data_IF_037918591355
#
_entry.id   IF_037918591355
#
_cell.length_a   1.000
_cell.length_b   1.000
_cell.length_c   1.000
_cell.angle_alpha   90.00
_cell.angle_beta   90.00
_cell.angle_gamma   90.00
#
_symmetry.space_group_name_H-M   'P 1'
#
loop_
_entity.id
_entity.type
_entity.pdbx_description
1 polymer ?
#
# COMPACT_ATOMS: atom_id res chain seq x y z
N UNK A 1 15.39 0.39 8.47
CA UNK A 1 14.47 1.56 9.16
C UNK A 1 13.55 2.08 7.70
N UNK A 2 12.41 1.39 7.50
CA UNK A 2 11.40 1.95 6.95
C UNK A 2 11.60 3.19 6.39
N UNK A 3 11.17 3.97 5.35
CA UNK A 3 11.72 5.02 4.60
C UNK A 3 9.67 5.61 5.02
N UNK A 4 9.68 6.24 5.55
CA UNK A 4 7.94 6.95 5.88
C UNK A 4 8.49 7.99 4.85
N UNK A 5 6.65 7.82 3.72
CA UNK A 5 6.67 8.74 2.72
C UNK A 5 7.08 10.17 2.88
N UNK A 6 7.34 11.58 2.60
CA UNK A 6 6.81 12.77 3.36
C UNK A 6 6.02 13.04 2.56
N UNK A 7 5.01 12.52 1.85
CA UNK A 7 3.82 13.01 1.28
C UNK A 7 2.57 12.11 2.10
N UNK A 8 1.59 11.85 2.64
CA UNK A 8 0.68 11.41 3.21
C UNK A 8 -0.32 11.32 2.41
N UNK A 9 -0.86 10.01 2.30
CA UNK A 9 -1.97 9.33 1.24
C UNK A 9 -3.36 9.33 2.23
N UNK A 10 -4.29 9.26 1.67
CA UNK A 10 -5.81 9.38 2.13
C UNK A 10 -7.02 8.50 1.49
N UNK A 11 -7.40 7.78 2.17
CA UNK A 11 -8.56 6.90 0.97
C UNK A 11 -10.07 7.40 1.25
N UNK A 12 -10.75 8.32 0.99
CA UNK A 12 -12.18 9.08 1.35
C UNK A 12 -11.41 9.79 3.00
N UNK A 13 -10.79 10.23 2.99
CA UNK A 13 -9.92 10.85 4.24
C UNK A 13 -9.46 9.98 5.23
N UNK A 14 -9.66 8.63 5.10
CA UNK A 14 -8.79 7.60 5.49
C UNK A 14 -7.24 7.48 5.54
N UNK A 15 -6.59 7.46 6.42
CA UNK A 15 -5.40 7.90 6.27
C UNK A 15 -4.59 6.03 5.59
N UNK A 16 -4.10 6.16 5.03
CA UNK A 16 -3.64 4.96 4.30
C UNK A 16 -1.86 5.00 5.15
N UNK A 17 -1.82 3.67 5.35
CA UNK A 17 -0.91 3.69 6.24
C UNK A 17 0.66 3.09 5.31
N UNK A 18 0.39 1.78 4.22
CA UNK A 18 1.02 1.25 3.42
C UNK A 18 0.80 1.60 2.20
N UNK A 19 2.20 2.25 1.40
CA UNK A 19 1.80 2.28 -0.19
C UNK A 19 1.84 1.86 -1.25
N UNK A 20 1.61 0.37 -0.49
CA UNK A 20 0.82 -0.96 -1.52
C UNK A 20 -0.44 -0.63 -1.52
N UNK A 21 -1.05 -0.36 -0.68
CA UNK A 21 -2.92 -0.15 -0.51
C UNK A 21 -3.14 0.77 -1.58
N UNK A 22 -2.16 1.56 -1.94
CA UNK A 22 -2.67 2.41 -3.06
C UNK A 22 -2.16 2.16 -4.63
N UNK A 23 -1.59 0.82 -4.68
CA UNK A 23 -1.25 0.15 -5.90
C UNK A 23 -2.45 -0.25 -6.55
N UNK A 24 -3.71 -0.48 -6.01
CA UNK A 24 -5.47 -0.25 -6.28
C UNK A 24 -5.71 0.74 -7.79
N UNK A 25 -5.56 -0.37 -9.37
CA UNK A 25 -5.88 0.44 -10.27
C UNK A 25 -7.42 1.55 -9.49
N UNK A 26 -7.12 2.82 -10.54
CA UNK A 26 -8.10 3.87 -10.34
C UNK A 26 -9.35 3.17 -9.91
N UNK A 27 -10.19 2.33 -9.49
CA UNK A 27 -11.45 1.74 -9.53
C UNK A 27 -12.38 2.93 -8.78
N UNK A 28 -13.33 3.63 -9.98
CA UNK A 28 -14.40 4.61 -9.24
C UNK A 28 -14.15 5.43 -8.83
N UNK A 29 -13.66 6.57 -9.04
CA UNK A 29 -12.97 7.41 -8.35
C UNK A 29 -13.63 8.66 -8.63
N UNK A 30 -14.21 9.84 -7.65
CA UNK A 30 -14.88 10.91 -8.21
C UNK A 30 -13.83 12.15 -8.42
N UNK A 31 -12.76 12.19 -7.44
CA UNK A 31 -12.03 13.16 -7.64
C UNK A 31 -10.75 12.73 -7.17
N UNK A 32 -9.31 13.41 -7.37
CA UNK A 32 -7.94 13.38 -6.38
C UNK A 32 -7.90 14.65 -6.14
N UNK A 33 -7.38 15.32 -4.72
CA UNK A 33 -7.03 16.59 -4.25
C UNK A 33 -5.50 16.44 -3.29
N UNK A 34 -4.80 17.05 -3.94
CA UNK A 34 -3.44 17.83 -4.01
C UNK A 34 -3.25 18.35 -3.06
N UNK A 35 -2.75 18.48 -1.78
CA UNK A 35 -2.59 19.90 -0.96
C UNK A 35 -0.96 19.27 -0.70
N UNK A 36 -0.50 20.71 -1.12
CA UNK A 36 1.09 21.39 -1.46
C UNK A 36 1.53 22.01 -0.39
N UNK A 37 2.78 21.26 -0.21
CA UNK A 37 3.28 21.88 1.84
C UNK A 37 2.87 21.51 2.71
N UNK A 38 3.20 22.24 3.99
CA UNK A 38 3.14 21.06 5.16
C UNK A 38 1.45 20.77 5.67
N UNK A 39 1.51 19.85 5.56
CA UNK A 39 -0.40 19.83 6.28
C UNK A 39 -0.33 18.67 7.81
N UNK A 40 0.64 18.91 8.47
CA UNK A 40 1.05 18.10 9.62
C UNK A 40 -0.43 18.32 10.52
N UNK A 41 -1.16 19.31 10.69
CA UNK A 41 -1.79 20.05 11.69
C UNK A 41 -3.01 18.77 11.67
N UNK A 42 -3.77 18.46 10.21
CA UNK A 42 -4.54 18.09 9.77
C UNK A 42 -4.49 16.66 9.26
N UNK A 43 -3.43 16.29 8.77
CA UNK A 43 -2.94 15.18 8.11
C UNK A 43 -2.52 14.90 8.63
N UNK A 44 -1.70 15.34 9.66
CA UNK A 44 -0.79 14.51 10.15
C UNK A 44 0.46 14.29 10.07
N UNK A 45 0.75 12.39 10.30
CA UNK A 45 2.02 12.13 10.13
C UNK A 45 2.49 11.96 8.57
N UNK A 46 3.98 12.28 8.19
CA UNK A 46 3.63 11.89 6.86
C UNK A 46 3.45 13.02 5.60
N UNK A 47 2.59 14.07 6.33
CA UNK A 47 2.91 15.36 5.49
C UNK A 47 3.44 16.14 5.60
N UNK A 48 4.50 16.75 5.88
CA UNK A 48 5.25 17.28 5.64
C UNK A 48 5.82 17.92 4.54
N UNK A 49 5.72 17.65 3.33
CA UNK A 49 5.41 17.28 1.52
C UNK A 49 3.99 17.76 1.15
N UNK A 50 3.61 17.35 1.56
CA UNK A 50 2.14 17.45 1.66
C UNK A 50 1.10 16.06 1.57
N UNK A 51 -0.31 16.23 1.05
CA UNK A 51 -1.00 15.13 0.92
C UNK A 51 -2.21 14.74 -0.22
N UNK A 52 -2.12 13.70 0.10
CA UNK A 52 -3.10 13.24 -1.69
C UNK A 52 -3.79 12.44 -0.80
N UNK A 53 -5.65 13.16 -1.17
CA UNK A 53 -6.88 12.80 -0.66
C UNK A 53 -7.44 12.09 -2.23
N UNK A 54 -7.27 10.60 -1.90
CA UNK A 54 -8.57 10.01 -3.21
C UNK A 54 -9.85 9.88 -2.87
N UNK A 55 -10.57 10.68 -3.25
CA UNK A 55 -11.85 10.28 -3.08
C UNK A 55 -12.71 9.25 -3.95
N UNK A 56 -13.52 8.63 -3.72
CA UNK A 56 -14.39 7.54 -4.84
C UNK A 56 -15.59 7.63 -4.45
N UNK A 57 -16.10 7.30 -5.57
CA UNK A 57 -17.77 7.58 -5.97
C UNK A 57 -18.51 7.17 -4.58
N UNK A 58 -19.62 7.93 -3.97
CA UNK A 58 -20.47 7.61 -3.09
C UNK A 58 -22.22 6.51 -3.54
N UNK A 59 -22.23 5.61 -3.01
CA UNK A 59 -23.67 4.95 -3.60
C UNK A 59 -24.34 6.32 -3.39
N UNK A 60 -25.40 6.21 -4.30
CA UNK A 60 -26.47 7.10 -4.49
C UNK A 60 -27.99 6.49 -4.39
N UNK A 61 -28.76 7.06 -3.63
CA UNK A 61 -30.41 6.52 -3.31
C UNK A 61 -31.46 7.17 -4.64
N UNK A 62 -30.53 8.28 -5.40
CA UNK A 62 -31.31 8.63 -6.82
C UNK A 62 -31.85 7.77 -7.60
N UNK A 63 -30.79 7.16 -7.59
CA UNK A 63 -31.08 5.61 -8.79
C UNK A 63 -30.75 4.75 -9.38
N UNK A 64 -30.47 3.72 -10.02
CA UNK A 64 -29.77 2.18 -10.37
C UNK A 64 -29.44 2.54 -11.33
N UNK A 65 -28.22 2.37 -11.33
CA UNK A 65 -27.40 2.66 -12.96
C UNK A 65 -26.36 1.39 -12.51
N UNK A 66 -25.89 0.74 -13.68
CA UNK A 66 -24.22 0.28 -13.75
C UNK A 66 -23.67 0.49 -15.36
N UNK A 67 -22.36 0.23 -15.23
CA UNK A 67 -21.75 0.49 -16.64
C UNK A 67 -20.97 -0.54 -16.24
N UNK A 68 -20.04 -1.08 -17.41
CA UNK A 68 -19.17 -2.06 -17.72
C UNK A 68 -18.41 -1.91 -18.97
N UNK A 69 -17.31 -1.85 -18.96
CA UNK A 69 -16.15 -1.32 -20.03
C UNK A 69 -15.37 -2.66 -20.11
N UNK A 70 -14.92 -2.99 -21.39
CA UNK A 70 -13.74 -4.12 -21.71
C UNK A 70 -12.74 -3.47 -22.60
N UNK A 71 -11.43 -3.38 -22.28
CA UNK A 71 -10.55 -2.50 -22.70
C UNK A 71 -9.41 -4.22 -23.53
N UNK A 72 -9.05 -4.04 -24.60
CA UNK A 72 -8.07 -5.28 -25.46
C UNK A 72 -7.06 -4.37 -25.88
N UNK A 73 -5.74 -4.66 -25.78
CA UNK A 73 -4.71 -4.27 -26.51
C UNK A 73 -3.65 -5.14 -26.61
N UNK A 74 -2.28 -4.80 -27.12
CA UNK A 74 -1.47 -6.04 -27.44
C UNK A 74 -0.46 -6.38 -26.11
N UNK A 75 -0.23 -7.97 -26.28
CA UNK A 75 0.35 -8.76 -25.68
C UNK A 75 -0.62 -9.10 -25.01
N UNK A 76 -2.01 -9.59 -24.97
CA UNK A 76 -3.24 -10.18 -24.45
C UNK A 76 -4.20 -9.22 -23.69
N UNK A 77 -3.39 -7.70 -23.49
CA UNK A 77 -3.90 -7.32 -22.84
C UNK A 77 -5.58 -7.21 -22.67
N UNK A 78 -6.25 -7.38 -21.64
CA UNK A 78 -7.45 -7.59 -21.11
C UNK A 78 -7.84 -7.08 -20.12
N UNK A 79 -8.18 -5.93 -20.07
CA UNK A 79 -8.91 -5.05 -18.99
C UNK A 79 -10.22 -5.03 -18.60
N UNK A 80 -10.92 -5.58 -17.86
CA UNK A 80 -12.75 -5.26 -18.02
C UNK A 80 -12.73 -4.35 -16.40
N UNK A 81 -13.64 -3.80 -16.99
CA UNK A 81 -14.56 -2.62 -15.45
C UNK A 81 -15.65 -2.75 -15.59
N UNK A 82 -16.50 -2.78 -14.07
CA UNK A 82 -17.49 -2.98 -13.83
C UNK A 82 -17.95 -1.92 -12.84
N UNK A 83 -19.29 -1.31 -12.49
CA UNK A 83 -19.80 -0.59 -12.08
C UNK A 83 -21.22 -0.61 -11.28
N UNK A 84 -22.00 -0.92 -10.46
CA UNK A 84 -23.39 -0.68 -10.45
C UNK A 84 -23.45 -0.31 -8.76
N UNK A 85 -24.58 0.95 -9.06
CA UNK A 85 -25.07 1.81 -7.43
C UNK A 85 -26.64 1.41 -7.88
N UNK A 86 -26.89 1.18 -6.35
CA UNK A 86 -28.13 0.56 -6.01
C UNK A 86 -28.89 1.02 -4.93
N UNK A 87 -29.75 1.57 -4.99
CA UNK A 87 -30.92 2.51 -4.04
C UNK A 87 -31.55 1.29 -3.66
N UNK A 88 -31.24 0.68 -1.35
CA UNK A 88 -31.66 -0.40 -1.46
C UNK A 88 -32.79 -0.45 -0.45
N UNK A 89 -33.21 0.89 0.00
CA UNK A 89 -34.05 1.99 0.59
C UNK A 89 -34.07 3.08 0.28
N UNK A 90 -34.64 4.02 0.60
CA UNK A 90 -34.83 5.48 0.26
C UNK A 90 -33.85 6.44 1.69
N UNK A 91 -32.88 5.45 2.56
CA UNK A 91 -32.05 5.88 3.22
C UNK A 91 -30.56 4.74 2.91
N UNK A 92 -30.76 3.78 2.40
CA UNK A 92 -29.76 3.15 2.47
C UNK A 92 -29.30 2.74 0.80
N UNK A 93 -28.25 3.08 0.42
CA UNK A 93 -27.26 2.39 -1.00
C UNK A 93 -26.40 2.00 -1.04
N UNK A 94 -25.74 1.05 -1.69
CA UNK A 94 -24.90 0.29 -2.28
C UNK A 94 -24.43 0.94 -3.56
N UNK A 95 -22.59 0.40 -3.41
CA UNK A 95 -22.28 1.21 -4.85
C UNK A 95 -20.86 -0.47 -5.14
N UNK A 96 -21.04 -1.04 -5.73
CA UNK A 96 -20.21 -2.42 -6.07
C UNK A 96 -19.35 -1.53 -7.31
N UNK A 97 -18.01 -2.00 -7.48
CA UNK A 97 -16.88 -1.47 -8.33
C UNK A 97 -15.93 -2.81 -8.12
N UNK A 98 -16.16 -2.80 -9.34
CA UNK A 98 -14.25 -4.17 -9.98
C UNK A 98 -14.24 -3.93 -11.19
N UNK A 99 -12.66 -4.44 -11.01
CA UNK A 99 -11.80 -3.95 -11.87
C UNK A 99 -10.74 -5.46 -12.51
N UNK A 100 -10.33 -5.93 -13.39
CA UNK A 100 -9.59 -6.79 -13.72
C UNK A 100 -8.65 -6.61 -14.91
N UNK A 101 -7.36 -6.89 -14.60
CA UNK A 101 -6.29 -5.99 -15.48
C UNK A 101 -5.09 -7.37 -16.03
N UNK A 102 -5.59 -8.16 -17.02
CA UNK A 102 -4.56 -9.06 -17.47
C UNK A 102 -3.65 -8.53 -18.53
N UNK A 103 -2.24 -9.20 -18.67
CA UNK A 103 -1.21 -8.34 -19.54
C UNK A 103 -0.24 -9.74 -19.61
N UNK A 104 -0.04 -10.39 -20.63
CA UNK A 104 1.22 -10.84 -21.25
C UNK A 104 2.75 -10.49 -20.38
N UNK A 105 3.78 -10.87 -20.15
CA UNK A 105 5.04 -10.04 -19.88
C UNK A 105 5.48 -9.58 -21.78
N UNK A 106 6.33 -8.63 -21.78
CA UNK A 106 6.94 -7.66 -22.91
C UNK A 106 8.50 -8.09 -22.60
N UNK A 107 9.16 -8.33 -21.54
CA UNK A 107 10.46 -8.75 -21.38
C UNK A 107 10.88 -10.25 -21.39
N UNK A 108 11.78 -10.70 -21.74
CA UNK A 108 11.93 -12.02 -21.75
C UNK A 108 13.34 -12.28 -21.52
N UNK A 109 13.19 -13.33 -20.03
CA UNK A 109 14.37 -13.75 -19.51
C UNK A 109 14.90 -15.04 -20.13
N UNK A 110 15.80 -14.83 -21.40
CA UNK A 110 16.41 -15.77 -21.73
C UNK A 110 17.14 -16.91 -21.29
N UNK A 111 17.49 -16.93 -20.05
CA UNK A 111 17.94 -17.92 -19.18
C UNK A 111 16.73 -18.99 -18.63
N UNK A 112 15.98 -18.73 -17.97
CA UNK A 112 14.97 -19.23 -17.80
C UNK A 112 13.55 -19.21 -18.27
N UNK A 113 13.21 -18.67 -19.32
CA UNK A 113 11.96 -18.30 -19.79
C UNK A 113 10.81 -17.52 -19.76
N UNK A 114 10.91 -16.32 -18.56
CA UNK A 114 10.17 -16.16 -18.20
C UNK A 114 9.76 -14.98 -18.78
N UNK A 115 8.46 -14.72 -18.83
CA UNK A 115 7.95 -13.28 -19.86
C UNK A 115 7.56 -12.35 -18.37
N UNK A 116 8.41 -11.08 -18.22
CA UNK A 116 8.73 -10.03 -17.27
C UNK A 116 8.11 -8.95 -17.82
N UNK A 117 7.28 -7.82 -16.35
CA UNK A 117 6.87 -6.82 -17.10
C UNK A 117 5.51 -6.93 -17.51
N UNK A 118 5.00 -8.57 -17.04
CA UNK A 118 3.25 -8.85 -17.20
C UNK A 118 2.43 -8.38 -15.78
N UNK A 119 1.07 -7.99 -15.98
CA UNK A 119 0.42 -8.01 -15.19
C UNK A 119 -1.42 -9.00 -15.28
N UNK A 120 -1.33 -8.77 -13.67
CA UNK A 120 -2.41 -9.96 -13.64
C UNK A 120 -3.00 -9.30 -11.92
N UNK A 121 -3.74 -8.15 -11.92
CA UNK A 121 -4.27 -7.81 -11.36
C UNK A 121 -5.94 -7.94 -11.05
N UNK A 122 -6.38 -8.09 -9.74
CA UNK A 122 -8.21 -7.68 -9.66
C UNK A 122 -8.41 -7.30 -8.29
N UNK A 123 -9.66 -6.15 -8.68
CA UNK A 123 -9.61 -5.28 -6.96
C UNK A 123 -10.94 -5.11 -7.62
N UNK A 124 -11.76 -5.26 -6.26
CA UNK A 124 -13.11 -5.22 -6.08
C UNK A 124 -13.55 -3.86 -4.83
N UNK A 125 -14.67 -3.16 -4.65
CA UNK A 125 -14.51 -2.55 -3.92
C UNK A 125 -16.15 -2.26 -3.64
N UNK A 126 -16.86 -2.67 -2.25
CA UNK A 126 -18.24 -2.26 -2.13
C UNK A 126 -18.34 -1.27 -1.02
N UNK A 127 -18.92 -0.10 -1.15
CA UNK A 127 -19.58 0.52 -0.29
C UNK A 127 -20.83 0.76 -0.06
N UNK A 128 -21.34 0.66 1.28
CA UNK A 128 -22.90 1.44 1.91
C UNK A 128 -22.84 2.92 2.08
N UNK A 129 -23.88 3.35 2.06
CA UNK A 129 -24.10 4.71 2.61
C UNK A 129 -25.27 4.70 3.13
N UNK A 130 -25.71 5.02 4.31
CA UNK A 130 -27.19 5.14 5.48
C UNK A 130 -26.90 6.18 5.58
N UNK A 131 -28.45 6.76 5.82
CA UNK A 131 -28.43 8.34 5.91
C UNK A 131 -30.09 8.49 6.44
N UNK A 132 -30.18 7.78 7.74
CA UNK A 132 -31.67 7.67 8.42
C UNK A 132 -32.21 9.22 8.22
N UNK A 133 -31.52 10.13 8.50
CA UNK A 133 -32.26 11.51 8.67
C UNK A 133 -30.90 12.46 8.18
N UNK A 134 -31.43 13.70 8.12
CA UNK A 134 -30.42 14.70 7.83
C UNK A 134 -29.10 15.45 9.08
N UNK A 135 -29.17 14.80 10.62
CA UNK A 135 -28.61 14.49 11.59
C UNK A 135 -27.24 13.52 11.52
N UNK A 136 -27.14 12.54 10.63
CA UNK A 136 -26.83 11.49 10.91
C UNK A 136 -26.54 10.53 9.29
N UNK A 137 -25.50 10.37 8.81
CA UNK A 137 -24.41 9.84 8.09
C UNK A 137 -23.69 8.47 8.49
N UNK A 138 -23.95 7.30 7.49
CA UNK A 138 -22.58 6.61 8.12
C UNK A 138 -22.50 5.66 6.59
N UNK A 139 -21.19 5.88 6.70
CA UNK A 139 -20.41 5.49 4.99
C UNK A 139 -19.41 4.51 5.89
N UNK A 140 -19.76 2.79 5.14
CA UNK A 140 -18.77 1.38 5.02
C UNK A 140 -18.43 1.18 3.75
N UNK A 141 -16.83 1.05 3.62
CA UNK A 141 -15.97 0.25 2.54
C UNK A 141 -15.87 -0.62 3.37
N UNK A 142 -15.55 -2.13 2.25
CA UNK A 142 -15.18 -2.53 2.07
C UNK A 142 -13.88 -2.90 0.56
N UNK A 143 -12.70 -2.83 0.54
CA UNK A 143 -12.15 -2.38 -0.56
C UNK A 143 -10.72 -4.10 -0.34
N UNK A 144 -10.66 -4.75 -1.55
CA UNK A 144 -9.75 -5.69 -1.76
C UNK A 144 -8.92 -5.52 -3.29
N UNK A 145 -7.44 -5.88 -3.00
CA UNK A 145 -7.04 -5.82 -4.25
C UNK A 145 -6.29 -6.92 -4.23
N UNK A 146 -5.80 -7.62 -5.23
CA UNK A 146 -5.07 -9.08 -5.37
C UNK A 146 -4.41 -8.93 -6.75
N UNK A 147 -2.83 -9.25 -6.37
CA UNK A 147 -1.85 -9.20 -7.78
C UNK A 147 -1.15 -10.24 -7.48
N UNK A 148 -0.56 -11.13 -8.72
CA UNK A 148 0.32 -12.09 -8.94
C UNK A 148 0.79 -11.96 -10.76
N UNK A 149 2.08 -11.65 -10.77
CA UNK A 149 2.84 -11.90 -11.53
C UNK A 149 4.51 -11.83 -11.28
N UNK A 150 5.08 -12.25 -12.79
CA UNK A 150 6.11 -12.45 -12.62
C UNK A 150 7.18 -11.46 -12.06
N UNK A 151 6.92 -10.29 -12.05
CA UNK A 151 7.55 -8.95 -11.52
C UNK A 151 8.20 -8.42 -12.54
N UNK A 152 8.45 -7.04 -12.18
CA UNK A 152 9.45 -6.22 -13.10
C UNK A 152 10.90 -6.52 -14.11
N UNK A 153 11.15 -6.66 -14.85
CA UNK A 153 12.21 -6.83 -15.31
C UNK A 153 13.38 -5.85 -15.00
N UNK A 154 14.54 -6.44 -14.23
CA UNK A 154 15.55 -5.50 -13.73
C UNK A 154 17.13 -5.95 -14.81
N UNK A 155 17.14 -5.51 -15.37
CA UNK A 155 17.93 -5.56 -16.54
C UNK A 155 19.81 -5.21 -16.19
N UNK A 156 20.62 -6.04 -15.68
CA UNK A 156 21.94 -6.14 -15.00
C UNK A 156 22.70 -4.95 -16.41
N UNK A 157 23.55 -3.99 -15.68
CA UNK A 157 24.31 -3.04 -16.13
C UNK A 157 25.24 -4.12 -17.01
N UNK A 158 25.76 -5.70 -16.62
CA UNK A 158 26.93 -6.57 -17.31
C UNK A 158 26.00 -7.42 -18.42
N UNK A 159 24.78 -7.02 -18.40
CA UNK A 159 23.86 -8.17 -19.62
C UNK A 159 24.44 -7.89 -20.83
N UNK A 160 24.67 -8.91 -21.64
CA UNK A 160 24.96 -8.63 -22.77
C UNK A 160 24.02 -8.78 -24.04
N UNK A 161 22.75 -8.81 -23.73
CA UNK A 161 21.49 -8.75 -24.76
C UNK A 161 21.91 -7.50 -25.20
N UNK A 162 21.36 -7.53 -26.93
CA UNK A 162 21.37 -5.62 -27.31
C UNK A 162 19.79 -5.56 -27.06
N UNK A 163 18.81 -6.58 -27.23
CA UNK A 163 17.87 -5.82 -27.31
C UNK A 163 17.25 -5.41 -25.20
N UNK A 164 16.08 -4.30 -24.99
CA UNK A 164 16.36 -4.03 -24.21
C UNK A 164 15.03 -4.80 -23.49
N UNK A 165 14.58 -5.00 -24.66
CA UNK A 165 13.21 -6.29 -23.92
C UNK A 165 14.07 -7.88 -23.71
N UNK A 166 15.26 -7.68 -23.49
CA UNK A 166 15.57 -9.04 -23.25
C UNK A 166 16.82 -9.07 -22.40
N UNK A 167 16.76 -10.04 -21.19
CA UNK A 167 17.69 -10.04 -20.06
C UNK A 167 18.09 -11.81 -19.76
N UNK A 168 19.10 -11.27 -19.19
CA UNK A 168 19.28 -12.95 -18.47
C UNK A 168 19.76 -12.61 -17.02
N UNK A 169 18.53 -13.65 -16.30
CA UNK A 169 18.71 -13.96 -14.64
C UNK A 169 18.61 -15.53 -14.83
N UNK A 170 19.37 -15.87 -13.70
CA UNK A 170 19.35 -17.47 -13.67
C UNK A 170 17.80 -17.98 -12.44
N UNK A 171 17.87 -16.69 -11.50
CA UNK A 171 16.56 -16.88 -10.39
C UNK A 171 15.39 -16.39 -10.81
N UNK A 172 14.14 -16.99 -10.48
CA UNK A 172 12.82 -16.92 -11.04
C UNK A 172 12.70 -15.55 -10.06
N UNK A 173 11.88 -14.36 -10.70
CA UNK A 173 11.30 -13.57 -9.99
C UNK A 173 9.59 -13.89 -10.39
N UNK A 174 8.93 -13.15 -9.06
CA UNK A 174 7.48 -12.96 -8.70
C UNK A 174 7.14 -12.14 -7.20
N UNK A 175 6.02 -11.60 -8.19
CA UNK A 175 5.77 -10.21 -7.20
C UNK A 175 4.42 -10.54 -6.81
N UNK A 176 3.90 -10.44 -5.65
CA UNK A 176 2.03 -10.90 -5.23
C UNK A 176 1.61 -10.05 -4.17
N UNK A 177 0.76 -9.67 -4.23
CA UNK A 177 0.28 -8.72 -3.10
C UNK A 177 -1.14 -8.46 -3.08
N UNK A 178 -1.62 -9.43 -1.73
CA UNK A 178 -2.46 -8.99 -1.38
C UNK A 178 -3.16 -7.72 -0.54
N UNK A 179 -4.08 -6.85 -0.76
CA UNK A 179 -4.26 -5.94 0.38
C UNK A 179 -5.95 -5.36 0.45
N UNK A 180 -5.98 -5.50 1.47
CA UNK A 180 -7.81 -5.03 1.77
C UNK A 180 -7.66 -3.77 3.04
N UNK A 181 -8.78 -3.16 2.62
CA UNK A 181 -9.15 -1.91 3.39
C UNK A 181 -10.91 -2.41 3.77
N UNK A 182 -10.91 -1.92 4.95
CA UNK A 182 -12.15 -2.01 5.46
C UNK A 182 -12.23 -0.85 5.70
N UNK A 183 -13.39 0.39 6.16
CA UNK A 183 -13.81 1.43 6.99
C UNK A 183 -14.93 1.72 7.48
N UNK A 184 -15.21 2.59 8.38
CA UNK A 184 -16.43 3.32 8.96
C UNK A 184 -16.37 4.59 9.04
N UNK A 185 -17.44 5.36 8.21
CA UNK A 185 -16.58 7.00 8.51
C UNK A 185 -18.65 7.13 9.10
N UNK A 186 -18.60 7.51 10.35
CA UNK A 186 -19.98 8.28 11.09
C UNK A 186 -19.70 9.67 10.62
N UNK A 187 -20.73 9.96 10.37
CA UNK A 187 -21.06 11.52 10.50
C UNK A 187 -22.12 12.37 11.64
N UNK A 188 -21.88 12.67 12.51
CA UNK A 188 -23.18 13.38 13.07
C UNK A 188 -23.28 15.12 13.56
N UNK A 189 -24.26 15.79 12.72
CA UNK A 189 -24.57 16.93 12.68
C UNK A 189 -25.24 17.45 13.55
N UNK A 190 -24.68 18.89 14.65
CA UNK A 190 -25.28 18.82 15.55
C UNK A 190 -25.12 20.69 15.29
N UNK A 191 -26.16 21.22 16.16
CA UNK A 191 -26.33 22.67 16.11
C UNK A 191 -25.22 23.76 15.62
N UNK A 192 -24.20 23.44 16.30
CA UNK A 192 -22.79 24.24 16.33
C UNK A 192 -21.95 23.51 16.09
N UNK A 193 -22.12 22.05 15.82
CA UNK A 193 -20.99 21.48 15.43
C UNK A 193 -21.41 20.06 14.82
N UNK A 194 -20.15 19.35 14.01
CA UNK A 194 -20.41 18.02 13.91
C UNK A 194 -19.51 16.88 14.42
N UNK A 195 -19.89 15.84 14.48
CA UNK A 195 -18.62 14.92 14.99
C UNK A 195 -18.30 13.94 13.95
N UNK A 196 -17.33 14.33 13.69
CA UNK A 196 -16.64 12.38 12.38
C UNK A 196 -16.00 11.42 13.16
N UNK A 197 -16.10 10.44 12.82
CA UNK A 197 -15.45 9.07 13.82
C UNK A 197 -15.40 8.16 12.08
N UNK A 198 -13.84 8.36 12.15
CA UNK A 198 -13.49 7.79 10.94
C UNK A 198 -12.41 6.28 11.67
N UNK A 199 -12.73 4.93 11.21
CA UNK A 199 -12.42 3.87 11.67
C UNK A 199 -11.92 2.87 10.67
N UNK A 200 -10.73 2.28 10.53
CA UNK A 200 -10.06 1.48 9.62
C UNK A 200 -9.32 0.19 9.84
N UNK A 201 -9.32 -0.89 9.13
CA UNK A 201 -8.38 -2.04 9.23
C UNK A 201 -7.88 -2.19 7.90
N UNK A 202 -6.87 -2.27 7.88
CA UNK A 202 -6.01 -2.82 6.66
C UNK A 202 -4.80 -3.60 7.09
N UNK A 203 -4.99 -4.30 6.07
CA UNK A 203 -3.97 -5.63 5.64
C UNK A 203 -3.37 -5.47 4.59
N UNK A 204 -1.98 -5.46 4.52
CA UNK A 204 -1.51 -5.74 3.35
C UNK A 204 -0.09 -6.68 3.33
N UNK A 205 -0.29 -7.94 2.44
CA UNK A 205 0.35 -9.05 2.22
C UNK A 205 1.64 -9.13 1.29
N UNK A 206 2.69 -8.81 1.06
CA UNK A 206 3.36 -8.84 0.02
C UNK A 206 4.63 -10.20 -0.03
N UNK A 207 4.60 -10.81 -1.41
CA UNK A 207 5.91 -11.58 -1.24
C UNK A 207 6.37 -11.17 -2.77
N UNK A 208 7.94 -11.27 -2.89
CA UNK A 208 8.99 -10.98 -3.34
C UNK A 208 9.95 -11.44 -3.73
N UNK A 209 10.21 -12.55 -4.97
CA UNK A 209 11.57 -13.26 -5.56
C UNK A 209 11.68 -11.92 -6.49
N UNK A 210 13.37 -11.95 -6.36
CA UNK A 210 13.90 -11.65 -7.29
C UNK A 210 15.63 -11.91 -7.40
N UNK A 211 15.62 -12.55 -8.68
CA UNK A 211 17.51 -12.43 -8.65
C UNK A 211 18.09 -10.69 -8.18
N UNK A 212 19.04 -11.12 -7.68
CA UNK A 212 19.78 -10.07 -6.60
C UNK A 212 20.59 -9.45 -7.44
N UNK A 213 21.04 -9.64 -8.21
CA UNK A 213 22.76 -9.63 -8.54
C UNK A 213 22.37 -9.61 -9.87
N UNK A 214 21.09 -9.67 -10.67
CA UNK A 214 20.45 -9.40 -11.89
C UNK A 214 21.31 -10.06 -13.19
N UNK A 215 22.04 -11.38 -12.79
CA UNK A 215 22.62 -11.74 -14.26
C UNK A 215 22.50 -13.42 -13.90
N UNK A 216 22.86 -13.98 -15.27
CA UNK A 216 22.61 -15.51 -15.01
C UNK A 216 24.59 -15.85 -15.24
N UNK A 217 25.66 -15.74 -14.94
CA UNK A 217 26.66 -15.82 -14.60
C UNK A 217 27.24 -16.61 -13.78
N UNK A 218 27.49 -17.68 -13.52
CA UNK A 218 28.00 -18.68 -12.59
C UNK A 218 28.98 -18.00 -11.77
N UNK A 219 30.01 -17.15 -12.42
CA UNK A 219 31.33 -16.64 -12.02
C UNK A 219 31.44 -14.90 -12.61
N UNK A 220 31.85 -14.20 -11.18
CA UNK A 220 31.97 -12.85 -11.82
C UNK A 220 33.69 -12.40 -11.63
N UNK A 221 34.16 -11.94 -12.66
CA UNK A 221 35.43 -11.85 -12.41
C UNK A 221 35.96 -11.04 -10.99
N UNK A 222 37.30 -10.87 -10.33
CA UNK A 222 37.73 -10.66 -9.08
C UNK A 222 36.89 -9.58 -8.29
N UNK A 223 35.86 -8.71 -8.42
CA UNK A 223 35.01 -7.31 -7.83
C UNK A 223 33.54 -7.87 -7.58
N UNK A 224 33.77 -8.68 -8.42
CA UNK A 224 31.75 -8.93 -8.72
C UNK A 224 31.08 -9.47 -7.75
N UNK A 225 29.58 -9.29 -7.95
CA UNK A 225 28.97 -9.90 -6.68
C UNK A 225 28.69 -11.13 -6.92
N UNK A 226 28.40 -11.85 -5.39
CA UNK A 226 28.57 -13.30 -5.51
C UNK A 226 27.12 -13.48 -5.98
N UNK A 227 26.60 -14.42 -6.88
CA UNK A 227 25.56 -14.55 -7.36
C UNK A 227 24.41 -15.00 -6.25
N UNK A 228 23.31 -14.14 -6.04
CA UNK A 228 22.39 -13.97 -4.90
C UNK A 228 20.70 -13.75 -5.70
N UNK A 229 20.05 -14.30 -4.96
CA UNK A 229 18.52 -14.12 -5.09
C UNK A 229 18.15 -13.84 -3.65
N UNK A 230 16.97 -12.93 -3.80
CA UNK A 230 15.73 -13.41 -2.85
C UNK A 230 14.85 -14.43 -2.58
N UNK A 231 14.70 -15.23 -1.71
CA UNK A 231 13.62 -16.37 -2.25
C UNK A 231 13.10 -16.64 -0.65
N UNK A 232 11.76 -16.18 -0.23
CA UNK A 232 11.50 -15.12 -0.65
C UNK A 232 11.19 -13.83 0.42
N UNK A 233 11.03 -12.66 -0.01
CA UNK A 233 11.03 -11.50 0.60
C UNK A 233 9.82 -11.55 0.94
N UNK A 234 9.25 -11.22 2.29
CA UNK A 234 7.54 -11.35 2.73
C UNK A 234 7.74 -10.51 3.56
N UNK A 235 6.58 -9.72 3.19
CA UNK A 235 6.18 -8.27 4.22
C UNK A 235 4.38 -8.34 4.35
N UNK A 236 4.39 -8.52 5.31
CA UNK A 236 3.05 -8.67 6.07
C UNK A 236 2.46 -7.33 6.82
N UNK A 237 2.15 -6.28 6.71
CA UNK A 237 1.41 -5.39 7.62
C UNK A 237 0.09 -5.64 8.20
N UNK A 238 -0.33 -5.04 9.32
CA UNK A 238 -1.49 -5.13 10.09
C UNK A 238 -1.73 -3.44 10.15
N UNK A 239 -2.62 -2.54 10.23
CA UNK A 239 -2.64 -1.50 10.45
C UNK A 239 -4.43 -1.19 11.23
N UNK A 240 -4.05 -0.84 12.22
CA UNK A 240 -5.85 -0.18 12.74
C UNK A 240 -5.65 1.74 13.06
N UNK A 241 -6.54 2.58 12.59
CA UNK A 241 -6.66 3.56 12.87
C UNK A 241 -7.89 4.25 13.36
N UNK A 242 -7.92 5.53 14.24
CA UNK A 242 -9.29 5.65 14.78
C UNK A 242 -8.69 7.38 14.60
N UNK A 243 -9.58 7.84 14.12
CA UNK A 243 -9.72 8.93 13.98
C UNK A 243 -11.60 9.74 14.29
N UNK A 244 -11.31 10.87 15.44
CA UNK A 244 -12.99 11.68 15.85
C UNK A 244 -12.42 13.17 15.52
N UNK A 245 -12.98 13.54 14.91
CA UNK A 245 -13.03 14.91 14.49
C UNK A 245 -14.62 15.90 14.95
N UNK A 246 -14.36 16.90 15.87
CA UNK A 246 -15.32 17.99 16.04
C UNK A 246 -14.64 19.14 15.34
N UNK A 247 -15.81 19.53 14.70
CA UNK A 247 -15.60 20.63 13.06
C UNK A 247 -17.03 21.36 13.15
N UNK A 248 -16.64 22.84 13.54
CA UNK A 248 -17.91 24.10 13.84
C UNK A 248 -18.67 23.60 12.43
N UNK A 249 -19.81 23.91 13.01
CA UNK A 249 -21.09 24.11 11.82
C UNK A 249 -21.20 25.31 11.62
N UNK A 250 -21.17 26.66 12.50
CA UNK A 250 -20.94 28.09 12.58
C UNK A 250 -19.58 28.83 12.87
N UNK A 251 -19.20 29.85 13.16
CA UNK A 251 -18.07 30.46 13.29
C UNK A 251 -18.38 30.94 14.86
N UNK A 252 -17.95 30.29 15.50
CA UNK A 252 -18.02 30.91 17.21
C UNK A 252 -17.86 32.72 17.17
N UNK A 253 -18.59 33.00 17.45
CA UNK A 253 -18.71 34.66 17.68
C UNK A 253 -18.88 35.07 15.50
N UNK A 254 -19.34 34.38 15.08
CA UNK A 254 -19.38 34.74 13.84
C UNK A 254 -18.18 35.05 13.58
N UNK A 255 -16.86 34.44 13.78
CA UNK A 255 -15.58 34.53 13.23
C UNK A 255 -14.86 33.75 13.16
N UNK A 256 -14.93 32.55 14.34
CA UNK A 256 -13.61 31.46 14.10
C UNK A 256 -14.47 30.24 14.30
N UNK A 257 -14.33 29.81 12.83
CA UNK A 257 -13.95 28.13 12.16
C UNK A 257 -13.31 27.59 13.35
N UNK A 258 -13.11 26.41 13.75
CA UNK A 258 -12.48 25.67 14.46
C UNK A 258 -12.51 24.03 13.87
N UNK A 259 -11.84 23.45 14.10
CA UNK A 259 -11.65 22.03 13.93
C UNK A 259 -10.87 21.53 15.31
N UNK A 260 -11.00 20.39 15.78
CA UNK A 260 -10.69 19.74 17.08
C UNK A 260 -10.19 18.24 16.49
N UNK A 261 -9.34 17.37 16.90
CA UNK A 261 -9.41 15.73 16.80
C UNK A 261 -8.32 15.20 17.55
N UNK A 262 -9.08 14.06 17.88
CA UNK A 262 -8.14 12.97 18.35
C UNK A 262 -8.29 11.72 17.15
N UNK A 263 -6.21 11.26 16.58
CA UNK A 263 -5.63 10.09 16.41
C UNK A 263 -5.18 9.32 16.78
N UNK A 264 -5.57 7.98 16.63
CA UNK A 264 -4.91 7.13 17.05
C UNK A 264 -4.45 5.91 15.82
N UNK A 265 -3.29 5.63 15.61
CA UNK A 265 -2.73 4.58 14.90
C UNK A 265 -2.15 3.35 15.74
N UNK A 266 -2.10 1.76 15.45
CA UNK A 266 -1.86 0.72 15.55
C UNK A 266 -1.04 0.14 14.21
N UNK A 267 -0.13 0.05 13.78
CA UNK A 267 0.72 -0.88 12.90
C UNK A 267 1.76 -2.07 13.70
N UNK A 268 1.12 -3.10 13.18
CA UNK A 268 2.25 -4.21 13.04
C UNK A 268 2.83 -4.43 12.30
N UNK A 269 4.23 -5.01 11.78
CA UNK A 269 4.30 -5.10 10.57
C UNK A 269 5.46 -6.62 10.85
N UNK A 270 5.45 -8.09 10.14
CA UNK A 270 5.77 -9.07 10.15
C UNK A 270 7.11 -9.20 8.36
N UNK A 271 8.40 -8.91 9.27
CA UNK A 271 9.36 -9.04 7.54
C UNK A 271 9.70 -10.15 8.05
N UNK A 272 9.89 -10.99 6.53
CA UNK A 272 11.07 -11.86 6.87
C UNK A 272 11.75 -12.04 4.99
N UNK A 273 12.87 -11.97 4.93
CA UNK A 273 14.19 -11.78 4.16
C UNK A 273 14.53 -13.26 4.18
N UNK A 274 14.72 -14.18 3.12
CA UNK A 274 16.02 -14.67 3.08
C UNK A 274 16.76 -14.65 1.90
N UNK A 275 17.81 -14.20 1.98
CA UNK A 275 19.17 -14.14 1.06
C UNK A 275 19.49 -15.44 1.00
N UNK A 276 19.95 -15.88 -0.37
CA UNK A 276 20.43 -17.21 -0.81
C UNK A 276 22.18 -16.20 -1.69
N UNK A 277 23.28 -16.79 -1.56
CA UNK A 277 24.27 -16.61 -2.04
C UNK A 277 25.05 -17.71 -2.52
N UNK A 278 24.72 -17.96 -3.77
CA UNK A 278 25.64 -18.99 -4.16
C UNK A 278 27.29 -19.07 -4.47
N UNK A 279 27.93 -20.21 -3.48
CA UNK A 279 29.35 -20.09 -3.33
C UNK A 279 29.80 -21.05 -4.03
N UNK A 280 29.23 -22.00 -4.63
CA UNK A 280 29.56 -23.15 -5.51
C UNK A 280 29.78 -22.82 -6.88
N UNK A 281 29.23 -21.63 -7.26
CA UNK A 281 29.48 -21.37 -8.28
C UNK A 281 29.04 -21.47 -9.87
N UNK A 282 27.86 -22.45 -9.32
CA UNK A 282 27.51 -23.03 -10.45
C UNK A 282 26.00 -22.99 -10.92
N UNK A 283 25.37 -21.84 -10.40
CA UNK A 283 23.94 -21.18 -10.65
C UNK A 283 23.07 -21.85 -10.43
N UNK A 284 23.06 -22.77 -9.46
CA UNK A 284 22.07 -23.86 -8.97
C UNK A 284 22.05 -23.01 -7.11
N UNK A 285 20.85 -22.90 -6.80
CA UNK A 285 20.80 -22.31 -5.16
C UNK A 285 20.26 -23.65 -4.67
N UNK A 286 21.17 -24.47 -3.67
CA UNK A 286 20.63 -26.15 -3.56
C UNK A 286 19.62 -25.70 -2.20
N UNK A 287 19.10 -27.04 -1.90
CA UNK A 287 18.13 -26.36 -0.59
C UNK A 287 18.82 -26.15 0.48
N UNK A 288 17.98 -25.36 1.09
CA UNK A 288 19.16 -24.24 2.58
C UNK A 288 18.96 -25.50 3.75
N UNK A 289 20.59 -25.88 4.00
CA UNK A 289 20.33 -26.78 5.30
C UNK A 289 21.06 -26.25 6.36
N UNK A 290 20.98 -26.77 7.42
CA UNK A 290 21.72 -25.90 8.73
C UNK A 290 23.02 -26.57 9.33
N UNK A 291 23.56 -27.56 8.36
CA UNK A 291 24.27 -28.64 9.02
C UNK A 291 26.32 -28.55 8.24
N UNK A 292 26.45 -27.61 7.45
CA UNK A 292 27.59 -27.41 7.24
C UNK A 292 28.33 -25.80 7.91
N UNK A 293 28.76 -25.16 8.65
CA UNK A 293 29.50 -24.20 8.67
C UNK A 293 30.85 -23.66 8.76
N UNK A 294 31.37 -24.97 8.30
CA UNK A 294 32.87 -24.93 8.02
C UNK A 294 33.37 -26.09 7.18
N UNK A 295 33.07 -25.78 5.78
CA UNK A 295 33.46 -26.15 4.58
C UNK A 295 33.30 -25.95 3.00
N UNK A 296 34.35 -25.12 2.38
CA UNK A 296 34.01 -24.21 1.34
C UNK A 296 33.31 -24.60 0.32
N UNK A 297 32.47 -25.49 0.08
CA UNK A 297 31.39 -25.90 -1.09
C UNK A 297 30.10 -25.78 -0.28
N UNK A 298 29.11 -25.25 -1.43
CA UNK A 298 28.00 -25.23 -0.43
C UNK A 298 26.99 -23.48 -0.36
N UNK A 299 25.92 -23.39 -0.97
CA UNK A 299 24.95 -21.64 -0.81
C UNK A 299 25.39 -21.57 0.99
N UNK A 300 25.16 -20.28 0.55
CA UNK A 300 24.97 -19.66 1.98
C UNK A 300 23.45 -18.73 2.37
N UNK A 301 22.61 -18.61 3.42
CA UNK A 301 21.92 -17.73 3.43
C UNK A 301 21.57 -16.90 4.67
N UNK A 302 21.50 -15.99 4.34
CA UNK A 302 21.03 -15.23 5.38
C UNK A 302 19.30 -14.72 5.56
N UNK A 303 18.63 -15.65 7.04
CA UNK A 303 17.13 -15.32 6.88
C UNK A 303 16.94 -13.87 8.23
N UNK A 304 16.44 -12.90 7.71
CA UNK A 304 15.96 -11.94 8.94
C UNK A 304 14.63 -11.74 8.66
N UNK A 305 14.37 -12.18 9.99
CA UNK A 305 13.09 -11.91 10.50
C UNK A 305 13.13 -10.29 11.61
N UNK A 306 11.88 -9.49 11.35
CA UNK A 306 11.50 -8.43 11.96
C UNK A 306 10.37 -7.97 12.19
N UNK A 307 9.56 -7.80 12.96
CA UNK A 307 8.92 -7.47 13.77
C UNK A 307 8.67 -5.81 14.08
N UNK A 308 8.79 -4.89 13.41
CA UNK A 308 8.43 -3.70 13.84
C UNK A 308 7.12 -3.34 14.32
N UNK A 309 6.45 -2.87 15.17
CA UNK A 309 5.22 -2.20 16.07
C UNK A 309 5.41 -1.06 15.95
N UNK A 310 4.62 -0.31 15.72
CA UNK A 310 4.11 1.52 15.89
C UNK A 310 3.03 2.00 16.45
N UNK A 311 3.17 2.22 17.66
CA UNK A 311 1.72 2.82 18.32
C UNK A 311 1.76 4.43 18.16
N UNK A 312 0.83 5.31 17.45
CA UNK A 312 0.74 6.81 17.29
C UNK A 312 -0.52 7.70 17.87
N UNK A 313 -0.73 8.56 18.85
CA UNK A 313 -1.94 8.79 19.82
C UNK A 313 -1.12 10.88 19.30
N UNK A 314 -2.36 10.90 18.42
CA UNK A 314 -2.24 12.53 18.58
C UNK A 314 -3.68 12.98 18.97
N UNK A 315 -3.66 14.58 19.88
CA UNK A 315 -4.70 15.06 19.50
C UNK A 315 -4.07 16.59 19.13
N UNK A 316 -5.17 17.48 18.04
CA UNK A 316 -4.97 18.16 17.52
C UNK A 316 -6.05 19.42 17.29
N UNK A 317 -6.08 20.41 17.26
CA UNK A 317 -6.89 21.78 16.57
C UNK A 317 -6.60 22.53 15.74
N UNK A 318 -7.30 23.17 15.12
CA UNK A 318 -7.02 24.37 14.27
C UNK A 318 -8.15 25.10 13.87
N UNK A 319 -7.53 26.76 14.21
CA UNK A 319 -8.52 27.43 13.96
C UNK A 319 -8.30 28.76 13.17
N UNK A 320 -9.78 29.20 12.25
CA UNK A 320 -9.52 29.87 11.27
C UNK A 320 -10.39 31.38 11.73
N UNK A 321 -9.37 32.20 11.89
CA UNK A 321 -9.85 33.51 12.43
C UNK A 321 -10.62 34.72 11.36
N UNK A 322 -11.48 34.87 10.83
CA UNK A 322 -12.13 35.82 9.73
C UNK A 322 -11.84 37.19 10.34
N UNK A 323 -10.90 38.09 10.25
CA UNK A 323 -11.05 39.25 10.15
C UNK A 323 -12.01 40.26 9.59
N UNK A 324 -12.11 39.74 8.26
CA UNK A 324 -13.08 40.42 6.57
C UNK A 324 -13.32 39.50 5.66
N UNK A 325 -13.82 39.74 4.82
CA UNK A 325 -14.17 38.74 3.88
C UNK A 325 -12.65 38.28 2.75
N UNK A 326 -11.65 39.20 2.68
CA UNK A 326 -10.70 39.45 2.73
C UNK A 326 -9.54 39.18 3.14
N UNK A 327 -9.73 38.96 4.93
CA UNK A 327 -8.52 38.75 5.21
C UNK A 327 -8.81 37.51 6.73
N UNK A 328 -8.14 36.27 6.57
CA UNK A 328 -8.30 35.26 7.25
C UNK A 328 -7.25 35.02 8.13
N UNK A 329 -6.64 34.43 9.25
CA UNK A 329 -5.64 33.88 10.16
C UNK A 329 -5.98 32.48 10.54
N UNK A 330 -5.03 31.76 9.95
CA UNK A 330 -5.12 30.26 10.60
C UNK A 330 -4.31 29.74 11.55
N UNK A 331 -4.33 29.20 12.03
CA UNK A 331 -3.65 28.54 13.36
C UNK A 331 -3.67 27.49 13.69
N UNK A 332 -2.28 26.44 14.35
CA UNK A 332 -3.10 24.90 14.40
C UNK A 332 -1.77 24.36 15.54
N UNK A 333 -2.17 23.58 16.16
CA UNK A 333 -1.48 22.85 17.07
C UNK A 333 -1.71 21.30 16.77
N UNK A 334 -0.90 20.46 17.09
CA UNK A 334 -1.02 19.31 16.69
C UNK A 334 0.33 18.42 17.79
N UNK A 335 0.04 17.66 18.81
CA UNK A 335 1.02 16.72 19.42
C UNK A 335 0.76 15.43 19.16
N UNK A 336 1.78 14.97 19.19
CA UNK A 336 1.87 13.39 18.78
C UNK A 336 3.00 12.48 19.65
N UNK A 337 2.69 11.52 20.16
CA UNK A 337 3.44 10.78 21.07
C UNK A 337 2.96 9.16 19.88
N UNK A 338 4.59 8.84 19.54
CA UNK A 338 4.99 7.89 18.61
C UNK A 338 5.90 6.80 19.86
N UNK A 339 5.47 5.34 19.77
CA UNK A 339 6.23 4.47 20.01
C UNK A 339 6.56 3.62 18.92
N UNK A 340 7.59 3.24 18.95
CA UNK A 340 8.45 2.37 18.11
C UNK A 340 9.06 0.89 18.77
N UNK A 341 8.12 -0.15 18.59
CA UNK A 341 9.01 -1.42 18.93
C UNK A 341 9.39 -2.04 17.78
N UNK A 342 10.85 -2.41 17.82
CA UNK A 342 11.43 -3.72 17.08
C UNK A 342 12.23 -4.92 17.62
N UNK A 343 11.91 -6.34 17.17
CA UNK A 343 12.70 -7.19 17.16
C UNK A 343 13.30 -8.03 16.32
N UNK A 344 14.05 -7.74 15.84
CA UNK A 344 15.40 -8.13 14.30
C UNK A 344 15.95 -9.65 15.20
N UNK A 345 16.07 -10.89 14.54
CA UNK A 345 16.42 -11.85 15.02
C UNK A 345 16.81 -12.44 13.25
N UNK A 346 18.34 -12.82 13.27
CA UNK A 346 19.38 -13.32 12.26
C UNK A 346 19.51 -14.23 12.37
N UNK A 347 19.18 -15.29 11.06
CA UNK A 347 20.06 -16.64 10.96
C UNK A 347 20.90 -16.86 10.04
N UNK A 348 21.87 -17.51 10.46
CA UNK A 348 22.69 -17.78 9.17
C UNK A 348 23.08 -18.76 9.09
N UNK A 349 23.01 -19.81 7.68
CA UNK A 349 22.79 -21.33 7.58
C UNK A 349 23.81 -21.75 6.18
N UNK A 350 24.10 -22.74 5.74
CA UNK A 350 24.44 -23.06 4.80
C UNK A 350 23.95 -24.16 4.13
N UNK A 351 23.66 -24.17 3.15
CA UNK A 351 23.24 -25.20 1.60
C UNK A 351 23.25 -26.60 2.35
N UNK A 352 22.27 -27.19 2.60
CA UNK A 352 22.45 -29.04 3.18
C UNK A 352 22.44 -29.49 4.43
N UNK A 353 22.00 -28.31 5.20
CA UNK A 353 21.58 -28.23 6.86
C UNK A 353 20.32 -27.64 7.36
N UNK A 354 19.74 -28.05 8.37
CA UNK A 354 18.27 -28.15 9.10
C UNK A 354 18.39 -26.25 9.83
N UNK A 355 17.83 -25.53 9.53
CA UNK A 355 17.76 -24.09 10.43
C UNK A 355 16.78 -24.37 11.41
N UNK A 356 17.74 -24.42 12.38
CA UNK A 356 17.09 -24.77 14.09
C UNK A 356 17.08 -23.11 14.42
#
# INVERSE_FOLDING_TARGET
AIATPSVSYHLDGIYVASPYSLQTDFLDLERIEVLRGPQGTLFGQNSTGGAINVITRAPTTDETYGSADVTMGNYGLLKTRAVINKPLSENLAMRASFISNSRDGFTENLTNGQDLDDADSVSARVRLSYEPSDIFRANFMAQVFDEDRNGSAQKGIIDPTPDPRQLRQNSPTEHKLNAQLYSAVLEWDRENFSIKSLTSYQVDDILVRRDNDRNDLDYLPPFALLPSEYDPETNKQTTITQEINLVSSEPIFGKLDWVAGLFYLNTEIEISILERLDFGFDGVFDPFTTSDVYGYSGDFGFITNSTPERDSTSFYGQGTWNHSDSLRTVFGLRHTKDEVYSAVTNFYGRSGTDIL
#
